data_IF_636532868906
#
_entry.id   IF_636532868906
#
_cell.length_a   1.000
_cell.length_b   1.000
_cell.length_c   1.000
_cell.angle_alpha   90.00
_cell.angle_beta   90.00
_cell.angle_gamma   90.00
#
_symmetry.space_group_name_H-M   'P 1'
#
loop_
_entity.id
_entity.type
_entity.pdbx_description
1 polymer ?
#
# COMPACT_ATOMS: atom_id res chain seq x y z
N UNK A 1 -6.08 4.90 18.93
CA UNK A 1 -6.58 6.12 18.36
C UNK A 1 -7.87 5.70 18.09
N UNK A 2 -8.01 6.73 17.64
CA UNK A 2 -9.77 7.37 17.34
C UNK A 2 -9.74 7.49 15.83
N UNK A 3 -10.93 6.76 15.52
CA UNK A 3 -11.11 6.52 13.66
C UNK A 3 -12.38 7.36 13.69
N UNK A 4 -12.87 8.31 13.32
CA UNK A 4 -14.08 8.22 12.50
C UNK A 4 -14.36 8.25 11.51
N UNK A 5 -15.00 7.37 10.80
CA UNK A 5 -15.69 7.09 9.82
C UNK A 5 -14.39 6.86 8.64
N UNK A 6 -13.16 7.19 8.89
CA UNK A 6 -12.09 6.82 8.01
C UNK A 6 -11.65 5.02 7.57
N UNK A 7 -11.49 5.32 6.24
CA UNK A 7 -11.25 3.51 5.56
C UNK A 7 -9.55 3.55 6.67
N UNK A 8 -9.07 4.43 6.35
CA UNK A 8 -7.25 3.88 7.11
C UNK A 8 -7.02 4.54 8.13
N UNK A 9 -5.91 3.66 8.72
CA UNK A 9 -5.32 3.50 9.65
C UNK A 9 -4.23 4.18 9.76
N UNK A 10 -3.73 5.57 10.24
CA UNK A 10 -2.23 5.86 10.03
C UNK A 10 -1.22 4.84 10.82
N UNK A 11 0.26 4.48 9.65
CA UNK A 11 0.85 4.18 10.37
C UNK A 11 2.23 5.17 10.57
N UNK A 12 2.84 4.82 11.39
CA UNK A 12 4.20 5.62 12.07
C UNK A 12 5.28 5.34 12.12
N UNK A 13 6.01 5.87 11.84
CA UNK A 13 7.51 5.14 11.29
C UNK A 13 8.48 4.55 12.84
N UNK A 14 8.29 3.69 13.53
CA UNK A 14 8.52 3.33 14.52
C UNK A 14 10.70 3.52 14.17
N UNK A 15 11.05 4.75 14.53
CA UNK A 15 12.43 4.90 14.12
C UNK A 15 13.03 5.74 16.00
N UNK A 16 14.77 5.08 15.59
CA UNK A 16 14.67 5.70 16.85
C UNK A 16 15.28 6.95 16.26
N UNK A 17 15.96 7.52 15.29
CA UNK A 17 16.79 8.69 14.69
C UNK A 17 15.60 8.77 13.23
N UNK A 18 16.03 9.85 12.93
CA UNK A 18 16.03 10.39 11.73
C UNK A 18 16.28 9.43 10.37
N UNK A 19 15.66 9.03 9.38
CA UNK A 19 15.96 8.30 8.64
C UNK A 19 16.07 9.28 6.90
N UNK A 20 17.46 8.85 6.68
CA UNK A 20 16.86 10.11 4.98
C UNK A 20 16.87 8.81 3.84
N UNK A 21 16.19 9.76 2.67
CA UNK A 21 16.40 8.93 1.62
C UNK A 21 16.47 10.05 0.26
N UNK A 22 17.84 9.69 0.17
CA UNK A 22 18.38 9.99 -1.14
C UNK A 22 17.04 9.62 -2.72
N UNK A 23 17.02 10.84 -3.59
CA UNK A 23 16.17 10.73 -4.56
C UNK A 23 16.20 9.03 -5.30
N UNK A 24 15.13 8.99 -5.50
CA UNK A 24 14.88 7.48 -6.04
C UNK A 24 15.06 6.16 -5.21
N UNK A 25 15.68 6.74 -3.92
CA UNK A 25 15.97 5.06 -2.67
C UNK A 25 14.43 4.63 -2.18
N UNK A 26 15.29 3.64 -1.64
CA UNK A 26 13.76 2.89 -1.09
C UNK A 26 14.97 2.09 0.53
N UNK A 27 14.22 2.54 1.42
CA UNK A 27 14.19 1.92 2.64
C UNK A 27 13.23 1.43 3.58
N UNK A 28 13.41 0.47 3.96
CA UNK A 28 12.48 -0.33 4.90
C UNK A 28 12.51 0.52 6.43
N UNK A 29 11.12 1.16 6.99
CA UNK A 29 10.59 1.74 7.57
C UNK A 29 9.84 0.96 8.64
N UNK A 30 10.10 0.52 9.79
CA UNK A 30 9.44 -0.14 10.60
C UNK A 30 8.10 0.19 11.47
N UNK A 31 6.89 0.14 11.57
CA UNK A 31 6.31 0.73 12.49
C UNK A 31 5.48 0.23 13.62
N UNK A 32 6.32 -0.77 14.08
CA UNK A 32 6.03 -1.54 15.77
C UNK A 32 4.84 -2.00 15.88
N UNK A 33 4.47 -2.38 14.26
CA UNK A 33 2.45 -3.18 14.21
C UNK A 33 2.62 -4.20 14.07
N UNK A 34 2.09 -5.37 15.11
CA UNK A 34 1.58 -6.62 14.15
C UNK A 34 0.13 -6.92 14.36
N UNK A 35 -0.55 -7.79 13.67
CA UNK A 35 -1.61 -7.67 14.04
C UNK A 35 -2.52 -8.98 13.68
N UNK A 36 -3.32 -9.59 13.67
CA UNK A 36 -4.47 -10.65 13.02
C UNK A 36 -4.90 -10.13 12.20
N UNK A 37 -5.27 -10.35 11.02
CA UNK A 37 -6.36 -9.79 10.32
C UNK A 37 -7.21 -10.97 9.58
N UNK A 38 -8.51 -10.52 9.89
CA UNK A 38 -9.64 -11.37 10.28
C UNK A 38 -9.49 -12.49 8.43
N UNK A 39 -10.33 -14.10 9.18
CA UNK A 39 -9.88 -14.21 7.94
C UNK A 39 -10.83 -14.18 6.86
N UNK A 40 -10.99 -13.90 5.84
CA UNK A 40 -11.50 -13.00 4.49
C UNK A 40 -10.86 -11.74 4.20
N UNK A 41 -10.25 -11.36 4.57
CA UNK A 41 -9.93 -9.84 4.88
C UNK A 41 -7.72 -9.95 4.64
N UNK A 42 -7.68 -8.90 4.28
CA UNK A 42 -6.50 -8.38 3.76
C UNK A 42 -6.27 -7.02 4.52
N UNK A 43 -4.85 -6.68 4.95
CA UNK A 43 -4.52 -5.15 5.45
C UNK A 43 -3.87 -4.98 3.99
N UNK A 44 -4.44 -3.53 3.46
CA UNK A 44 -3.97 -2.95 2.37
C UNK A 44 -2.82 -1.94 3.07
N UNK A 45 -1.86 -2.06 2.65
CA UNK A 45 -0.70 -0.46 3.48
C UNK A 45 -0.55 0.21 1.62
N UNK A 46 -1.24 1.92 2.27
CA UNK A 46 -1.18 2.44 1.31
C UNK A 46 -0.76 3.45 1.59
N UNK A 47 -0.39 4.24 0.41
CA UNK A 47 0.39 6.12 0.78
C UNK A 47 -0.91 6.69 1.06
N UNK A 48 -0.09 7.83 2.04
CA UNK A 48 -0.92 9.24 2.43
C UNK A 48 -1.17 10.13 1.28
N UNK A 49 -2.02 10.86 0.96
CA UNK A 49 -1.93 11.52 0.03
C UNK A 49 -1.40 12.18 0.06
N UNK A 50 -1.11 12.93 1.14
CA UNK A 50 -0.12 14.48 1.56
C UNK A 50 1.12 14.47 1.38
N UNK A 51 1.62 13.03 1.83
CA UNK A 51 3.19 12.60 2.00
C UNK A 51 3.38 12.49 0.30
N UNK A 52 2.49 11.23 -0.81
CA UNK A 52 2.72 11.03 -1.85
C UNK A 52 2.83 12.41 -2.80
N UNK A 53 1.80 12.91 -2.70
CA UNK A 53 1.78 13.97 -3.13
C UNK A 53 2.40 15.03 -3.18
N UNK A 54 2.37 15.74 -2.13
CA UNK A 54 3.57 17.17 -1.14
C UNK A 54 5.04 16.44 -1.77
N UNK A 55 5.38 15.49 -1.17
CA UNK A 55 6.54 15.04 -1.02
C UNK A 55 7.72 13.58 -1.84
N UNK A 56 6.63 13.20 -2.25
CA UNK A 56 7.36 12.10 -3.51
C UNK A 56 7.24 10.98 -2.58
N UNK A 57 7.23 10.57 -1.24
CA UNK A 57 7.16 9.66 -0.35
C UNK A 57 5.73 8.70 -0.49
N UNK A 58 6.54 7.28 -0.99
CA UNK A 58 5.05 6.41 -1.12
C UNK A 58 5.87 4.88 -0.69
N UNK A 59 5.22 3.99 -0.54
CA UNK A 59 5.10 2.82 -0.36
C UNK A 59 6.13 2.39 -1.97
N UNK A 60 6.98 1.49 -1.41
CA UNK A 60 8.25 0.96 -3.32
C UNK A 60 7.08 0.36 -4.36
N UNK A 61 6.39 -0.33 -3.84
CA UNK A 61 5.16 -1.66 -4.04
C UNK A 61 4.09 -0.87 -4.52
N UNK A 62 3.76 0.48 -4.19
CA UNK A 62 2.14 1.16 -4.64
C UNK A 62 1.24 0.78 -3.20
N UNK A 63 0.94 -0.68 -3.53
CA UNK A 63 0.21 -1.05 -2.04
C UNK A 63 0.88 -2.31 -1.62
N UNK A 64 1.13 -2.55 -0.32
CA UNK A 64 1.53 -3.62 0.40
C UNK A 64 -0.07 -4.37 1.00
N UNK A 65 0.77 -5.41 1.19
CA UNK A 65 -0.61 -6.56 0.85
C UNK A 65 0.01 -7.33 2.31
N UNK A 66 -1.18 -7.30 3.72
CA UNK A 66 -0.92 -8.22 4.36
C UNK A 66 -1.61 -9.32 4.67
N UNK A 67 -1.33 -10.36 4.86
CA UNK A 67 -2.42 -11.31 4.65
C UNK A 67 -2.99 -11.57 5.96
N UNK A 68 -3.86 -12.36 5.69
CA UNK A 68 -4.61 -12.77 7.69
C UNK A 68 -3.59 -13.39 7.83
N UNK A 69 -2.87 -14.63 8.32
CA UNK A 69 -1.87 -15.40 8.79
C UNK A 69 -0.41 -14.55 8.54
N UNK A 70 -0.52 -13.75 8.63
CA UNK A 70 0.68 -12.72 8.83
C UNK A 70 0.90 -12.44 10.26
N UNK A 71 2.00 -12.23 10.68
CA UNK A 71 2.38 -12.37 12.04
C UNK A 71 3.63 -11.62 12.32
N UNK A 72 4.25 -11.16 11.55
CA UNK A 72 5.45 -10.25 11.51
C UNK A 72 5.03 -8.43 11.57
N UNK A 73 5.74 -8.09 11.86
CA UNK A 73 5.66 -6.67 11.95
C UNK A 73 5.32 -5.99 10.50
N UNK A 74 4.77 -5.26 10.53
CA UNK A 74 4.52 -3.97 9.60
C UNK A 74 5.26 -3.22 9.09
N UNK A 75 5.94 -3.39 7.83
CA UNK A 75 6.85 -2.44 7.45
C UNK A 75 6.59 -1.85 6.27
N UNK A 76 7.07 -0.68 5.89
CA UNK A 76 6.92 0.27 4.67
C UNK A 76 8.10 0.55 4.30
N UNK A 77 8.29 0.08 2.49
CA UNK A 77 9.74 -0.14 2.00
C UNK A 77 9.11 1.61 1.44
N UNK A 78 9.17 2.67 2.02
CA UNK A 78 9.53 3.78 1.99
C UNK A 78 9.98 4.32 0.51
N UNK A 79 9.53 5.13 -0.50
CA UNK A 79 10.31 4.99 -1.59
C UNK A 79 10.32 6.64 -1.87
N UNK A 80 11.22 6.91 -2.16
CA UNK A 80 11.39 8.89 -2.49
C UNK A 80 11.49 8.64 -3.89
N UNK A 81 10.26 9.21 -3.86
CA UNK A 81 10.27 9.51 -5.94
C UNK A 81 10.50 10.86 -6.17
N UNK A 82 10.96 11.62 -5.55
CA UNK A 82 11.44 13.31 -5.67
C UNK A 82 12.75 13.40 -5.92
N UNK A 83 13.43 14.48 -6.42
CA UNK A 83 14.55 14.72 -7.38
C UNK A 83 14.93 15.40 -5.53
N UNK A 84 14.67 15.54 -4.52
CA UNK A 84 15.32 16.15 -3.59
C UNK A 84 15.30 14.73 -2.22
N UNK A 85 16.54 15.23 -1.50
CA UNK A 85 16.41 14.22 -0.50
C UNK A 85 15.32 14.38 0.57
N UNK A 86 14.89 13.23 1.27
CA UNK A 86 13.46 13.56 2.14
C UNK A 86 14.01 12.84 3.30
N UNK A 87 13.58 13.37 4.35
CA UNK A 87 14.04 13.35 5.79
C UNK A 87 12.39 12.58 6.49
N UNK A 88 12.61 11.67 7.09
CA UNK A 88 11.65 10.42 7.95
C UNK A 88 11.77 10.79 9.22
N UNK A 89 10.94 11.51 10.27
CA UNK A 89 11.21 11.68 11.57
C UNK A 89 10.79 10.95 12.50
N UNK A 90 11.30 9.98 13.36
CA UNK A 90 10.47 8.84 14.51
C UNK A 90 9.32 9.68 14.76
N UNK A 91 7.97 8.79 14.76
CA UNK A 91 6.66 9.24 14.84
C UNK A 91 5.97 9.51 13.49
N UNK A 92 6.81 9.82 12.21
CA UNK A 92 5.81 10.29 11.28
C UNK A 92 5.10 9.35 10.80
N UNK A 93 4.08 10.08 10.35
CA UNK A 93 2.42 8.88 9.68
C UNK A 93 3.39 9.13 8.38
N UNK A 94 3.72 8.03 7.82
CA UNK A 94 4.67 7.49 6.64
C UNK A 94 3.64 6.82 5.28
N UNK A 95 2.05 5.52 5.78
CA UNK A 95 1.15 5.35 5.55
C UNK A 95 0.11 5.07 5.90
N UNK A 96 -0.92 4.50 5.47
CA UNK A 96 -1.89 3.77 5.89
C UNK A 96 -2.75 2.79 5.80
N UNK A 97 -3.22 1.93 6.79
CA UNK A 97 -3.91 0.78 6.81
C UNK A 97 -5.08 0.31 6.18
N UNK A 98 -5.53 -0.12 5.74
CA UNK A 98 -6.88 -0.41 5.04
C UNK A 98 -7.52 -1.82 5.06
N UNK A 99 -8.39 -1.83 6.05
CA UNK A 99 -8.71 -3.36 6.19
C UNK A 99 -9.75 -4.02 4.82
N UNK A 100 -9.54 -4.69 3.93
CA UNK A 100 -10.81 -4.73 3.47
C UNK A 100 -10.79 -6.63 2.71
N UNK A 101 -12.03 -6.98 2.19
CA UNK A 101 -12.44 -8.11 2.20
C UNK A 101 -12.02 -8.81 0.37
N UNK A 102 -11.52 -9.99 0.41
CA UNK A 102 -11.35 -10.68 -0.69
C UNK A 102 -12.08 -11.72 -1.03
N UNK A 103 -12.31 -12.40 -2.20
CA UNK A 103 -12.39 -13.14 -2.49
C UNK A 103 -11.57 -14.70 -2.97
N UNK A 104 -11.76 -15.51 -2.25
CA UNK A 104 -10.61 -16.62 -2.38
C UNK A 104 -11.31 -17.70 -3.82
N UNK A 105 -10.54 -17.13 -4.71
CA UNK A 105 -10.79 -18.22 -6.12
C UNK A 105 -10.16 -19.10 -6.33
N UNK A 106 -10.61 -20.26 -7.23
CA UNK A 106 -10.47 -21.56 -7.69
C UNK A 106 -10.04 -21.24 -9.27
N UNK A 107 -8.60 -21.22 -9.82
CA UNK A 107 -8.87 -20.83 -11.07
C UNK A 107 -8.64 -22.63 -11.73
N UNK A 108 -9.17 -22.23 -12.71
CA UNK A 108 -9.80 -23.17 -14.10
C UNK A 108 -9.13 -22.72 -15.03
N UNK A 109 -8.46 -23.91 -15.81
CA UNK A 109 -7.74 -23.48 -16.87
C UNK A 109 -8.86 -24.23 -18.15
N UNK A 110 -9.13 -23.22 -19.02
CA UNK A 110 -9.71 -23.46 -20.51
C UNK A 110 -9.44 -23.19 -21.62
N UNK A 111 -9.72 -24.19 -22.52
CA UNK A 111 -9.49 -23.53 -23.86
C UNK A 111 -9.39 -22.00 -24.51
N UNK A 112 -10.85 -21.57 -24.52
CA UNK A 112 -11.28 -20.04 -24.64
C UNK A 112 -12.54 -20.06 -23.61
N UNK A 113 -12.28 -18.28 -23.07
CA UNK A 113 -13.07 -17.66 -22.39
C UNK A 113 -14.50 -17.43 -23.21
N UNK A 114 -16.10 -17.00 -22.34
CA UNK A 114 -16.57 -17.05 -22.99
C UNK A 114 -16.86 -15.51 -23.73
N UNK A 115 -17.78 -15.41 -24.52
CA UNK A 115 -17.86 -13.92 -25.34
C UNK A 115 -18.22 -13.03 -24.25
N UNK A 116 -18.20 -11.77 -24.25
CA UNK A 116 -18.60 -10.83 -23.84
C UNK A 116 -18.70 -9.31 -24.41
N UNK A 117 -19.70 -8.29 -24.45
CA UNK A 117 -19.66 -7.25 -25.76
C UNK A 117 -18.42 -6.47 -26.09
N UNK A 118 -17.55 -6.14 -24.68
CA UNK A 118 -16.13 -5.21 -24.73
C UNK A 118 -15.27 -6.62 -25.02
N UNK A 119 -14.93 -7.78 -25.12
CA UNK A 119 -14.19 -8.72 -25.62
C UNK A 119 -12.35 -8.55 -25.12
N UNK A 120 -11.74 -8.65 -26.10
CA UNK A 120 -10.51 -8.32 -25.99
C UNK A 120 -10.15 -6.53 -25.25
N UNK A 121 -11.11 -5.93 -25.95
CA UNK A 121 -10.70 -4.25 -25.46
C UNK A 121 -10.34 -3.96 -24.14
N UNK A 122 -9.31 -3.45 -24.20
CA UNK A 122 -8.54 -2.55 -23.25
C UNK A 122 -7.61 -1.76 -23.84
N UNK A 123 -6.59 -1.35 -22.73
CA UNK A 123 -5.62 -0.28 -23.11
C UNK A 123 -6.10 1.17 -23.71
N UNK A 124 -7.43 1.78 -23.40
CA UNK A 124 -7.66 2.88 -23.99
C UNK A 124 -8.60 2.08 -25.05
N UNK A 125 -9.19 1.36 -25.15
CA UNK A 125 -10.04 0.75 -26.75
C UNK A 125 -11.33 1.74 -26.55
N UNK A 126 -11.95 2.02 -25.14
CA UNK A 126 -13.16 2.80 -25.21
C UNK A 126 -13.11 4.29 -25.14
N UNK A 127 -11.79 4.39 -26.00
CA UNK A 127 -11.32 6.11 -26.21
C UNK A 127 -11.74 7.11 -25.01
N UNK A 128 -11.36 8.16 -24.97
CA UNK A 128 -11.19 9.58 -23.89
C UNK A 128 -12.09 10.10 -23.43
N UNK A 129 -12.86 9.77 -24.44
CA UNK A 129 -14.28 10.42 -24.57
C UNK A 129 -15.15 9.44 -24.51
#
# INVERSE_FOLDING_TARGET
MYKRQAAGYDLFADIAEETRLAPHETKMIGTGVALAVPEGYFGGVFARSGLSAKEGLRPANCTGVVDADYRGEVKVALHNDSGEERVVAPGQKIAQLVIMPFLSVEFEEVADLDETERGQGGFGSTGKM
#
